data_IF_522300935152
#
_entry.id   IF_522300935152
#
_cell.length_a   1.000
_cell.length_b   1.000
_cell.length_c   1.000
_cell.angle_alpha   90.00
_cell.angle_beta   90.00
_cell.angle_gamma   90.00
#
_symmetry.space_group_name_H-M   'P 1'
#
loop_
_entity.id
_entity.type
_entity.pdbx_description
1 polymer ?
#
# COMPACT_ATOMS: atom_id res chain seq x y z
N UNK A 1 -29.73 14.36 38.82
CA UNK A 1 -29.44 13.10 38.36
C UNK A 1 -29.96 12.96 37.12
N UNK A 2 -29.85 14.15 36.03
CA UNK A 2 -30.16 14.77 34.68
C UNK A 2 -28.96 14.93 34.11
N UNK A 3 -27.70 15.33 34.70
CA UNK A 3 -26.74 16.32 34.28
C UNK A 3 -25.92 14.80 33.73
N UNK A 4 -25.80 13.53 34.89
CA UNK A 4 -25.06 12.60 34.48
C UNK A 4 -25.04 11.84 33.21
N UNK A 5 -26.73 11.84 33.42
CA UNK A 5 -26.95 10.87 32.15
C UNK A 5 -26.74 11.54 30.53
N UNK A 6 -27.05 13.15 30.48
CA UNK A 6 -26.70 13.48 29.88
C UNK A 6 -24.85 13.45 29.43
N UNK A 7 -24.18 13.61 30.38
CA UNK A 7 -22.93 13.55 30.60
C UNK A 7 -22.24 12.26 29.70
N UNK A 8 -22.87 11.31 29.89
CA UNK A 8 -22.72 9.99 29.93
C UNK A 8 -23.47 9.31 28.23
N UNK A 9 -24.38 10.31 27.55
CA UNK A 9 -25.03 9.97 26.58
C UNK A 9 -23.86 10.79 25.66
N UNK A 10 -23.46 12.14 26.02
CA UNK A 10 -22.26 12.75 25.24
C UNK A 10 -21.17 12.11 25.06
N UNK A 11 -20.46 11.04 26.15
CA UNK A 11 -19.34 10.56 26.54
C UNK A 11 -19.39 9.29 25.03
N UNK A 12 -20.31 8.88 25.46
CA UNK A 12 -20.55 7.39 24.76
C UNK A 12 -21.27 7.82 22.84
N UNK A 13 -21.56 8.90 22.68
CA UNK A 13 -21.93 9.35 21.55
C UNK A 13 -20.28 9.53 20.84
N UNK A 14 -19.36 10.05 21.09
CA UNK A 14 -17.99 10.71 21.07
C UNK A 14 -17.12 9.94 21.05
N UNK A 15 -17.51 8.46 22.00
CA UNK A 15 -16.58 7.10 21.76
C UNK A 15 -17.00 6.81 20.20
N UNK A 16 -18.45 6.61 20.10
CA UNK A 16 -18.86 6.03 19.00
C UNK A 16 -18.13 6.60 17.70
N UNK A 17 -18.70 8.07 17.58
CA UNK A 17 -17.71 9.03 16.43
C UNK A 17 -16.20 8.75 16.47
N UNK A 18 -15.13 8.27 17.57
CA UNK A 18 -13.90 7.85 17.66
C UNK A 18 -13.87 6.38 17.01
N UNK A 19 -14.87 6.01 17.38
CA UNK A 19 -14.75 3.99 17.35
C UNK A 19 -15.25 4.08 15.00
N UNK A 20 -15.28 5.14 14.56
CA UNK A 20 -16.01 5.17 13.27
C UNK A 20 -14.62 5.32 12.19
N UNK A 21 -13.14 5.67 12.98
CA UNK A 21 -12.29 6.00 12.28
C UNK A 21 -11.66 4.43 12.41
N UNK A 22 -12.04 3.34 11.72
CA UNK A 22 -11.08 2.14 11.91
C UNK A 22 -9.99 2.10 10.95
N UNK A 23 -8.73 2.63 11.82
CA UNK A 23 -7.19 3.14 11.47
C UNK A 23 -7.19 1.79 10.83
N UNK A 24 -6.65 1.50 9.29
CA UNK A 24 -5.90 0.40 8.89
C UNK A 24 -4.33 0.62 9.18
N UNK A 25 -3.39 -0.67 10.18
CA UNK A 25 -2.41 -0.56 10.21
C UNK A 25 -1.71 -1.32 8.91
N UNK A 26 -0.71 -0.42 8.64
CA UNK A 26 -0.16 -0.21 7.28
C UNK A 26 1.48 -1.00 7.58
N UNK A 27 2.01 -1.86 6.64
CA UNK A 27 3.83 -2.27 6.03
C UNK A 27 3.78 -2.07 5.12
N UNK A 28 4.49 -0.84 4.60
CA UNK A 28 4.81 -0.52 3.09
C UNK A 28 6.16 -1.23 2.86
N UNK A 29 6.52 -1.70 1.92
CA UNK A 29 7.49 -1.92 1.53
C UNK A 29 7.61 -2.03 -0.18
N UNK A 30 8.93 -0.93 -0.17
CA UNK A 30 8.98 -0.83 -1.25
C UNK A 30 10.97 -1.07 -1.97
N UNK A 31 10.62 -1.84 -3.04
CA UNK A 31 12.21 -1.91 -3.94
C UNK A 31 11.77 -0.91 -4.67
N UNK A 32 13.25 -1.04 -5.63
CA UNK A 32 14.20 -0.41 -6.78
C UNK A 32 15.10 -1.26 -7.02
N UNK A 33 14.96 -1.87 -8.31
CA UNK A 33 15.71 -2.57 -9.33
C UNK A 33 16.12 -3.40 -8.57
N UNK A 34 15.02 -4.26 -7.97
CA UNK A 34 14.87 -5.72 -7.51
C UNK A 34 15.39 -5.99 -5.73
N UNK A 35 16.03 -4.97 -5.53
CA UNK A 35 16.82 -4.55 -3.86
C UNK A 35 15.98 -3.76 -3.26
N UNK A 36 15.54 -4.12 -1.49
CA UNK A 36 14.59 -3.81 -0.60
C UNK A 36 15.30 -1.63 -0.98
N UNK A 37 14.65 -0.78 -0.90
CA UNK A 37 14.80 0.77 -0.71
C UNK A 37 14.11 0.92 0.46
N UNK A 38 13.10 0.64 1.19
CA UNK A 38 12.01 0.75 2.29
C UNK A 38 11.66 0.26 2.83
N UNK A 39 11.26 0.21 4.28
CA UNK A 39 10.19 -0.38 4.59
C UNK A 39 9.48 0.42 5.79
N UNK A 40 8.47 0.77 5.52
CA UNK A 40 7.65 1.69 6.45
C UNK A 40 6.49 0.71 6.92
N UNK A 41 5.98 1.91 8.33
CA UNK A 41 4.70 1.16 9.13
C UNK A 41 4.23 2.64 9.90
N UNK A 42 2.96 2.46 9.19
CA UNK A 42 2.30 3.24 9.94
C UNK A 42 0.61 2.83 10.21
N UNK A 43 -0.21 4.04 10.85
CA UNK A 43 -1.54 3.93 10.64
C UNK A 43 -2.45 4.87 9.61
N UNK A 44 -3.30 4.26 8.83
CA UNK A 44 -3.35 4.80 7.75
C UNK A 44 -5.48 4.72 7.88
N UNK A 45 -5.84 5.55 6.64
CA UNK A 45 -7.41 5.43 6.72
C UNK A 45 -7.70 4.07 5.75
N UNK A 46 -6.62 4.18 4.36
CA UNK A 46 -6.50 4.17 3.32
C UNK A 46 -5.45 2.49 3.35
N UNK A 47 -5.90 1.31 2.98
CA UNK A 47 -4.93 0.06 2.70
C UNK A 47 -4.96 0.34 1.11
N UNK A 48 -4.08 0.53 0.36
CA UNK A 48 -3.90 0.59 -0.88
C UNK A 48 -3.01 -0.89 -0.80
N UNK A 49 -3.96 -1.89 -1.54
CA UNK A 49 -3.41 -3.22 -2.16
C UNK A 49 -2.79 -3.47 -3.30
N UNK A 50 -1.93 -2.36 -4.23
CA UNK A 50 -1.23 -2.35 -5.40
C UNK A 50 0.37 -3.06 -4.81
N UNK A 51 0.59 -4.46 -4.96
CA UNK A 51 1.93 -4.52 -5.32
C UNK A 51 2.56 -4.18 -6.54
N UNK A 52 2.19 -3.21 -7.36
CA UNK A 52 2.10 -2.80 -8.91
C UNK A 52 3.22 -2.11 -8.51
N UNK A 53 4.06 -2.42 -9.82
CA UNK A 53 5.03 -1.33 -10.29
C UNK A 53 4.77 0.16 -10.50
N UNK A 54 5.26 0.93 -9.50
CA UNK A 54 5.28 2.10 -9.83
C UNK A 54 5.81 3.49 -11.15
N UNK A 55 5.00 3.12 -12.27
CA UNK A 55 5.23 4.04 -13.29
C UNK A 55 5.68 3.41 -14.26
N UNK A 56 5.29 3.81 -15.99
CA UNK A 56 6.26 2.84 -17.07
C UNK A 56 7.63 2.85 -16.86
N UNK A 57 8.07 2.05 -17.17
CA UNK A 57 9.56 1.99 -17.29
C UNK A 57 10.88 1.73 -15.97
N UNK A 58 9.72 1.99 -14.89
CA UNK A 58 10.42 2.03 -13.60
C UNK A 58 10.49 0.65 -12.88
N UNK A 59 11.58 0.44 -12.42
CA UNK A 59 11.91 -0.66 -11.81
C UNK A 59 11.68 -0.08 -10.09
N UNK A 60 10.15 0.02 -9.80
CA UNK A 60 10.07 0.58 -8.32
C UNK A 60 8.90 0.06 -8.20
N UNK A 61 8.67 -0.97 -7.01
CA UNK A 61 7.66 -1.49 -6.75
C UNK A 61 7.43 -1.38 -5.16
N UNK A 62 6.12 -1.14 -4.85
CA UNK A 62 5.05 -0.86 -3.69
C UNK A 62 4.07 -1.69 -3.45
N UNK A 63 4.38 -2.69 -2.26
CA UNK A 63 3.82 -3.53 -1.59
C UNK A 63 2.89 -3.08 -0.56
N UNK A 64 1.77 -2.53 -0.23
CA UNK A 64 1.04 -2.58 1.19
C UNK A 64 0.56 -3.89 1.79
N UNK A 65 0.75 -4.39 2.90
CA UNK A 65 -0.06 -5.47 3.43
C UNK A 65 -0.33 -4.60 5.11
N UNK A 66 -1.56 -4.70 5.09
CA UNK A 66 -2.32 -4.07 6.11
C UNK A 66 -4.07 -5.10 7.01
N UNK A 67 -3.82 -4.55 8.08
CA UNK A 67 -4.82 -5.19 9.17
C UNK A 67 -5.07 -4.46 10.20
N UNK A 68 -6.23 -4.47 11.05
CA UNK A 68 -7.20 -3.58 11.52
C UNK A 68 -7.32 -4.02 13.16
N UNK A 69 -6.06 -5.48 13.44
CA UNK A 69 -6.13 -4.99 14.88
C UNK A 69 -4.88 -4.18 15.40
N UNK A 70 -4.93 -4.13 16.79
CA UNK A 70 -3.93 -3.54 17.18
C UNK A 70 -2.34 -4.00 17.39
N UNK A 71 -1.40 -3.49 16.86
CA UNK A 71 0.03 -4.31 16.99
C UNK A 71 0.46 -4.88 15.55
N UNK A 72 -0.76 -5.53 14.99
CA UNK A 72 -0.71 -6.39 13.86
C UNK A 72 0.22 -6.56 13.13
N UNK A 73 0.64 -5.03 12.15
CA UNK A 73 1.51 -4.88 11.27
C UNK A 73 3.11 -5.17 12.18
N UNK A 74 3.28 -5.97 13.45
CA UNK A 74 4.46 -6.30 13.90
C UNK A 74 5.49 -7.38 13.60
N UNK A 75 5.27 -7.91 12.09
CA UNK A 75 6.45 -8.42 11.69
C UNK A 75 7.10 -7.25 10.71
N UNK A 76 8.33 -7.79 11.83
CA UNK A 76 9.68 -7.30 11.46
C UNK A 76 10.52 -7.93 10.30
N UNK A 77 10.16 -9.99 10.23
CA UNK A 77 10.88 -10.76 9.18
C UNK A 77 11.15 -10.00 8.38
N UNK A 78 12.80 -10.23 7.79
CA UNK A 78 13.03 -10.55 6.65
C UNK A 78 11.99 -11.25 5.29
N UNK A 79 11.74 -12.39 5.86
CA UNK A 79 11.07 -13.41 5.08
C UNK A 79 9.59 -13.58 4.87
N UNK A 80 9.44 -12.37 6.02
CA UNK A 80 7.76 -11.67 5.55
C UNK A 80 7.62 -10.58 4.21
N UNK A 81 8.63 -9.68 4.36
CA UNK A 81 8.62 -9.34 3.66
C UNK A 81 9.20 -9.51 2.23
N UNK A 82 9.78 -10.49 2.05
CA UNK A 82 10.16 -11.35 0.88
C UNK A 82 8.60 -11.96 0.44
N UNK A 83 7.70 -12.89 1.26
CA UNK A 83 6.82 -13.25 1.01
C UNK A 83 6.09 -12.15 0.59
N UNK A 84 5.62 -10.74 0.90
CA UNK A 84 5.14 -10.03 0.53
C UNK A 84 5.90 -9.38 -1.18
N UNK A 85 6.65 -9.08 -1.28
CA UNK A 85 7.06 -8.83 -2.42
C UNK A 85 7.26 -9.78 -3.59
N UNK A 86 6.30 -10.88 -3.12
CA UNK A 86 6.06 -12.13 -4.33
C UNK A 86 5.06 -12.02 -5.30
N UNK A 87 4.54 -11.18 -4.49
CA UNK A 87 3.19 -10.67 -4.99
C UNK A 87 3.39 -9.63 -6.56
N UNK A 88 4.21 -9.37 -6.36
CA UNK A 88 4.82 -7.93 -7.35
C UNK A 88 4.85 -8.21 -8.65
N UNK A 89 3.47 -7.59 -9.46
CA UNK A 89 3.33 -7.45 -10.76
C UNK A 89 3.03 -5.94 -11.44
N UNK A 90 3.58 -6.23 -12.75
CA UNK A 90 3.37 -5.25 -13.77
C UNK A 90 2.17 -4.76 -14.59
N UNK A 91 1.79 -3.87 -15.24
CA UNK A 91 0.65 -3.92 -15.99
C UNK A 91 1.22 -3.24 -17.52
N UNK A 92 2.59 -3.14 -17.33
CA UNK A 92 3.19 -2.22 -18.25
C UNK A 92 4.24 -3.47 -18.97
N UNK A 93 3.15 -4.52 -19.87
CA UNK A 93 3.22 -5.73 -20.69
C UNK A 93 3.17 -5.35 -22.26
N UNK A 94 3.03 -3.65 -23.05
CA UNK A 94 2.90 -3.42 -23.84
C UNK A 94 2.91 -1.77 -23.74
N UNK A 95 3.81 -1.35 -24.88
CA UNK A 95 4.05 0.07 -25.46
C UNK A 95 3.13 0.66 -25.25
N UNK A 96 3.19 2.18 -24.94
CA UNK A 96 2.23 3.07 -24.92
C UNK A 96 2.19 3.83 -26.55
N UNK A 97 0.85 4.04 -26.71
CA UNK A 97 0.12 4.35 -28.30
C UNK A 97 1.24 5.16 -28.90
N UNK A 98 1.77 6.12 -28.37
CA UNK A 98 2.71 7.18 -28.89
C UNK A 98 3.98 6.37 -29.23
N UNK A 99 4.26 5.42 -28.54
CA UNK A 99 5.74 4.92 -28.64
C UNK A 99 5.77 3.72 -29.62
N UNK A 100 4.75 3.15 -29.85
CA UNK A 100 4.64 2.49 -30.45
C UNK A 100 5.36 2.30 -32.18
N UNK A 101 5.00 3.71 -33.10
CA UNK A 101 5.97 3.85 -33.93
C UNK A 101 7.29 4.37 -33.98
N UNK A 102 7.91 5.18 -32.82
CA UNK A 102 9.09 5.52 -32.48
C UNK A 102 10.01 4.52 -32.54
N UNK A 103 9.05 3.25 -31.70
CA UNK A 103 10.09 1.59 -31.58
C UNK A 103 10.18 1.24 -32.67
N UNK A 104 9.35 1.07 -33.49
CA UNK A 104 9.62 0.39 -34.73
C UNK A 104 10.35 0.88 -35.78
N UNK A 105 10.37 2.38 -35.74
CA UNK A 105 11.27 3.09 -36.63
C UNK A 105 12.51 2.92 -36.02
N UNK A 106 13.30 2.66 -35.32
CA UNK A 106 14.60 2.47 -34.32
C UNK A 106 14.66 1.34 -33.67
N UNK A 107 13.88 0.56 -33.98
CA UNK A 107 14.53 -1.61 -33.96
C UNK A 107 14.17 -1.73 -32.26
N UNK A 108 13.55 -0.62 -31.88
CA UNK A 108 13.55 -1.17 -29.70
C UNK A 108 12.08 -1.67 -29.74
N UNK A 109 12.45 -3.07 -28.78
CA UNK A 109 11.50 -4.31 -28.62
C UNK A 109 11.69 -3.54 -26.81
N UNK A 110 9.75 -3.70 -27.05
CA UNK A 110 9.42 -3.20 -25.40
C UNK A 110 9.52 -4.52 -24.48
N UNK A 111 10.41 -4.40 -23.49
CA UNK A 111 10.44 -5.53 -22.72
C UNK A 111 9.42 -6.19 -21.76
N UNK A 112 9.20 -7.65 -21.93
CA UNK A 112 8.42 -8.15 -21.42
C UNK A 112 7.94 -8.64 -20.21
#
# INVERSE_FOLDING_TARGET
NTSDKVLFIILNSISTIFNQLELSRNTTVETSLEAFSAVVRACGDICREPCKSDGYGTDMVRCDDCCTEDFCNGNYSVRYYLELMKQQYTSWIKPLVGEKLYNRNNNITFPY
#
